data_IF_700386148570
#
_entry.id   IF_700386148570
#
_cell.length_a   1.000
_cell.length_b   1.000
_cell.length_c   1.000
_cell.angle_alpha   90.00
_cell.angle_beta   90.00
_cell.angle_gamma   90.00
#
_symmetry.space_group_name_H-M   'P 1'
#
loop_
_entity.id
_entity.type
_entity.pdbx_description
1 polymer ?
#
# COMPACT_ATOMS: atom_id res chain seq x y z
N UNK A 1 21.98 9.02 13.63
CA UNK A 1 21.07 9.72 12.48
C UNK A 1 20.09 9.28 12.78
N UNK A 2 18.90 10.32 12.14
CA UNK A 2 17.58 9.40 12.22
C UNK A 2 17.50 8.94 11.00
N UNK A 3 17.03 7.67 10.67
CA UNK A 3 17.03 6.93 9.47
C UNK A 3 16.14 7.52 8.60
N UNK A 4 16.55 7.86 7.21
CA UNK A 4 15.83 8.79 6.42
C UNK A 4 14.87 7.76 5.47
N UNK A 5 13.78 8.23 6.14
CA UNK A 5 12.26 7.55 5.20
C UNK A 5 11.58 8.21 4.40
N UNK A 6 11.21 8.07 3.51
CA UNK A 6 10.30 8.52 2.63
C UNK A 6 8.99 7.64 2.21
N UNK A 7 7.60 8.63 1.92
CA UNK A 7 6.67 7.50 1.72
C UNK A 7 6.83 7.95 0.20
N UNK A 8 5.65 6.87 -0.45
CA UNK A 8 5.67 7.03 -2.08
C UNK A 8 4.50 6.40 -2.71
N UNK A 9 3.64 6.96 -2.92
CA UNK A 9 2.02 6.55 -3.47
C UNK A 9 1.78 6.63 -5.03
N UNK A 10 2.23 5.41 -5.71
CA UNK A 10 2.05 5.37 -7.34
C UNK A 10 0.21 5.66 -7.54
N UNK A 11 0.29 6.50 -8.23
CA UNK A 11 -1.32 6.79 -9.07
C UNK A 11 -1.36 6.81 -10.53
N UNK A 12 -2.09 5.73 -10.80
CA UNK A 12 -1.99 6.26 -12.74
C UNK A 12 -3.43 6.44 -13.08
N UNK A 13 -3.75 7.43 -14.43
CA UNK A 13 -4.85 7.42 -14.82
C UNK A 13 -5.23 6.30 -15.66
N UNK A 14 -6.29 6.31 -16.07
CA UNK A 14 -7.30 5.47 -16.27
C UNK A 14 -6.99 3.94 -15.55
N UNK A 15 -7.49 4.19 -14.54
CA UNK A 15 -8.15 3.07 -13.90
C UNK A 15 -9.19 2.30 -14.51
N UNK A 16 -9.12 1.09 -14.78
CA UNK A 16 -10.20 0.07 -15.54
C UNK A 16 -11.34 -0.34 -14.86
N UNK A 17 -11.30 -0.58 -13.65
CA UNK A 17 -12.56 -1.21 -13.01
C UNK A 17 -13.19 -0.09 -11.55
N UNK A 18 -12.69 1.19 -12.00
CA UNK A 18 -13.28 2.39 -11.27
C UNK A 18 -12.78 3.60 -12.09
N UNK A 19 -13.71 4.56 -12.93
CA UNK A 19 -13.13 5.25 -13.62
C UNK A 19 -12.48 6.41 -12.63
N UNK A 20 -11.49 6.70 -13.29
CA UNK A 20 -11.14 8.11 -12.32
C UNK A 20 -10.67 7.83 -11.18
N UNK A 21 -10.48 6.47 -10.88
CA UNK A 21 -10.45 6.00 -9.22
C UNK A 21 -9.63 7.11 -8.20
N UNK A 22 -8.49 7.66 -8.52
CA UNK A 22 -7.78 8.93 -7.93
C UNK A 22 -8.31 9.70 -7.32
N UNK A 23 -9.33 10.49 -8.35
CA UNK A 23 -9.69 11.74 -8.03
C UNK A 23 -11.14 11.60 -7.92
N UNK A 24 -12.01 10.62 -7.87
CA UNK A 24 -13.13 10.41 -7.48
C UNK A 24 -13.63 10.74 -6.05
N UNK A 25 -14.75 11.16 -6.04
CA UNK A 25 -15.37 11.62 -4.69
C UNK A 25 -15.43 10.64 -3.93
N UNK A 26 -14.73 10.25 -2.99
CA UNK A 26 -15.20 9.58 -1.85
C UNK A 26 -15.62 10.35 -0.33
N UNK A 27 -16.65 10.40 0.07
CA UNK A 27 -17.16 10.82 0.87
C UNK A 27 -17.22 12.75 0.84
N UNK A 28 -17.16 12.98 -0.15
CA UNK A 28 -17.01 14.49 -1.04
C UNK A 28 -15.48 15.10 -1.20
N UNK A 29 -14.58 14.36 -0.84
CA UNK A 29 -13.34 14.74 -1.55
C UNK A 29 -12.65 13.65 -2.23
N UNK A 30 -11.29 13.76 -3.03
CA UNK A 30 -10.74 13.77 -3.89
C UNK A 30 -10.30 12.01 -2.63
N UNK A 31 -10.52 10.49 -3.97
CA UNK A 31 -10.27 9.68 -2.64
C UNK A 31 -8.58 9.78 -2.18
N UNK A 32 -7.60 10.02 -2.99
CA UNK A 32 -6.21 10.47 -2.99
C UNK A 32 -5.77 11.09 -1.83
N UNK A 33 -6.58 11.70 -1.63
CA UNK A 33 -6.93 12.71 -0.12
C UNK A 33 -6.56 12.00 1.32
N UNK A 34 -7.46 10.92 1.31
CA UNK A 34 -7.62 10.48 2.44
C UNK A 34 -5.94 9.68 3.18
N UNK A 35 -5.03 8.73 1.61
CA UNK A 35 -4.03 8.63 2.36
C UNK A 35 -2.92 9.41 1.99
N UNK A 36 -2.95 10.80 1.78
CA UNK A 36 -2.12 11.76 1.50
C UNK A 36 -2.07 12.41 3.15
N UNK A 37 -3.79 12.63 3.58
CA UNK A 37 -3.40 13.37 4.94
C UNK A 37 -2.55 12.27 6.13
N UNK A 38 -3.16 11.07 5.93
CA UNK A 38 -2.83 10.11 6.72
C UNK A 38 -0.82 10.08 6.79
N UNK A 39 -0.21 10.01 5.72
CA UNK A 39 1.08 10.21 5.23
C UNK A 39 1.58 11.46 5.99
N UNK A 40 0.96 12.87 5.75
CA UNK A 40 1.69 13.63 6.15
C UNK A 40 1.51 13.97 7.71
N UNK A 41 0.52 13.62 8.25
CA UNK A 41 0.44 13.97 9.62
C UNK A 41 1.07 12.66 10.66
N UNK A 42 1.54 11.34 9.78
CA UNK A 42 2.76 10.63 10.59
C UNK A 42 3.76 11.73 10.74
N UNK A 43 4.03 13.18 10.36
CA UNK A 43 5.18 13.98 10.26
C UNK A 43 6.61 13.23 10.77
N UNK A 44 6.83 12.44 10.18
CA UNK A 44 8.27 11.12 9.97
C UNK A 44 9.39 10.87 8.98
N UNK A 45 7.97 11.33 7.96
CA UNK A 45 8.36 11.26 6.62
C UNK A 45 9.07 12.92 6.12
N UNK A 46 10.61 12.27 5.51
CA UNK A 46 11.55 13.51 4.66
C UNK A 46 10.94 13.88 3.57
N UNK A 47 10.47 13.11 2.60
CA UNK A 47 9.50 13.23 1.71
C UNK A 47 8.14 12.60 1.60
N UNK A 48 7.36 13.22 1.28
CA UNK A 48 5.59 12.34 1.05
C UNK A 48 5.91 12.50 -0.95
N UNK A 49 5.44 11.58 -1.27
CA UNK A 49 5.78 11.11 -3.00
C UNK A 49 4.51 11.11 -3.41
N UNK A 50 4.34 11.64 -4.57
CA UNK A 50 2.81 10.94 -5.58
C UNK A 50 3.61 10.97 -7.19
N UNK A 51 3.71 9.49 -7.37
CA UNK A 51 4.34 9.02 -8.75
C UNK A 51 3.18 9.22 -9.38
N UNK A 52 2.92 9.90 -10.64
CA UNK A 52 1.68 9.93 -11.28
C UNK A 52 1.94 10.79 -12.76
N UNK A 53 0.65 10.23 -13.40
CA UNK A 53 0.29 10.65 -14.80
C UNK A 53 -0.90 11.30 -15.27
N UNK A 54 -1.48 12.11 -13.96
CA UNK A 54 -3.41 12.04 -13.79
C UNK A 54 -2.22 13.86 -13.52
N UNK A 55 -3.65 14.86 -14.75
CA UNK A 55 -2.76 15.76 -14.42
C UNK A 55 -3.44 16.93 -13.53
N UNK A 56 -4.73 16.40 -13.15
CA UNK A 56 -5.43 17.02 -12.37
C UNK A 56 -4.50 17.05 -10.70
N UNK A 57 -4.14 15.67 -10.73
CA UNK A 57 -3.26 15.53 -8.96
C UNK A 57 -2.27 16.23 -9.34
N UNK A 58 -1.48 16.50 -10.36
CA UNK A 58 -0.52 17.60 -10.57
C UNK A 58 -0.61 18.76 -10.42
N UNK A 59 -1.99 19.22 -11.02
CA UNK A 59 -2.18 20.75 -10.61
C UNK A 59 -2.63 20.86 -8.95
N UNK A 60 -3.37 20.07 -8.55
CA UNK A 60 -3.96 20.18 -7.28
C UNK A 60 -3.11 20.00 -6.13
N UNK A 61 -2.13 18.60 -6.01
CA UNK A 61 -1.96 18.46 -5.17
C UNK A 61 -0.13 18.90 -4.52
N UNK A 62 -0.23 19.63 -4.89
CA UNK A 62 1.48 20.97 -4.91
C UNK A 62 0.03 21.78 -3.58
N UNK A 63 -1.03 22.49 -3.92
CA UNK A 63 -1.81 23.18 -3.74
C UNK A 63 -2.54 22.42 -1.80
N UNK A 64 -3.09 21.72 -2.98
CA UNK A 64 -3.65 21.15 -1.11
C UNK A 64 -2.45 20.60 -0.16
N UNK A 65 -1.50 20.14 -0.78
CA UNK A 65 -0.78 19.36 0.48
C UNK A 65 1.02 19.86 -0.04
N UNK A 66 1.64 21.04 0.18
CA UNK A 66 2.63 22.12 -0.09
C UNK A 66 3.85 21.22 0.49
N UNK A 67 3.74 19.76 1.24
CA UNK A 67 4.62 19.26 1.49
C UNK A 67 5.38 18.06 0.28
N UNK A 68 3.91 17.98 -0.58
CA UNK A 68 4.08 16.46 -1.22
C UNK A 68 4.87 17.02 -2.44
N UNK A 69 5.82 16.05 -2.88
CA UNK A 69 6.57 16.50 -4.08
C UNK A 69 5.84 15.49 -5.07
N UNK A 70 5.45 15.54 -6.58
CA UNK A 70 5.27 15.26 -7.80
C UNK A 70 6.30 14.62 -8.45
N UNK A 71 6.30 13.68 -8.95
CA UNK A 71 7.08 12.88 -9.59
C UNK A 71 5.97 12.62 -11.01
N UNK A 72 6.21 13.21 -11.85
CA UNK A 72 5.83 13.16 -13.65
C UNK A 72 6.13 11.49 -14.25
N UNK A 73 4.82 10.98 -14.01
CA UNK A 73 5.21 9.36 -14.81
C UNK A 73 5.23 9.26 -16.40
N UNK A 74 6.61 8.94 -16.77
CA UNK A 74 7.05 8.83 -18.21
C UNK A 74 5.75 7.56 -18.80
N UNK A 75 5.21 8.14 -19.55
CA UNK A 75 4.00 7.42 -20.49
C UNK A 75 4.52 5.82 -20.49
N UNK A 76 5.55 6.13 -20.87
CA UNK A 76 6.21 4.02 -21.14
C UNK A 76 5.51 3.46 -19.73
N UNK A 77 5.01 4.26 -18.58
CA UNK A 77 4.97 3.75 -17.21
C UNK A 77 3.51 3.10 -17.07
N UNK A 78 2.57 4.09 -17.93
CA UNK A 78 1.45 4.61 -17.71
C UNK A 78 -0.03 3.18 -18.40
N UNK A 79 1.18 2.41 -18.76
CA UNK A 79 0.03 1.15 -19.39
C UNK A 79 -0.15 -0.29 -17.96
N UNK A 80 -1.40 -0.50 -18.58
CA UNK A 80 -2.17 -1.17 -17.05
C UNK A 80 -1.48 -2.46 -16.78
N UNK A 81 -0.74 -3.05 -17.26
CA UNK A 81 -0.05 -3.92 -17.29
C UNK A 81 1.38 -3.94 -16.80
N UNK A 82 1.82 -2.80 -16.51
CA UNK A 82 2.97 -2.30 -16.08
C UNK A 82 3.29 -2.40 -14.83
N UNK A 83 4.46 -3.14 -14.36
CA UNK A 83 4.92 -3.74 -12.67
C UNK A 83 4.71 -2.51 -12.20
N UNK A 84 4.70 -2.35 -10.77
CA UNK A 84 4.30 -1.66 -10.14
C UNK A 84 6.42 -1.14 -9.60
N UNK A 85 7.16 -2.43 -9.62
CA UNK A 85 8.08 -2.36 -9.67
C UNK A 85 8.95 -1.38 -10.40
N UNK A 86 8.73 -1.45 -11.77
CA UNK A 86 9.18 -0.56 -12.72
C UNK A 86 8.95 1.09 -12.72
N UNK A 87 7.73 1.52 -12.19
CA UNK A 87 7.24 2.17 -11.47
C UNK A 87 8.32 2.91 -10.80
N UNK A 88 8.10 1.98 -9.62
CA UNK A 88 8.98 2.76 -8.35
C UNK A 88 10.50 2.65 -8.95
N UNK A 89 10.88 1.82 -9.53
CA UNK A 89 12.91 1.88 -10.04
C UNK A 89 12.71 3.56 -10.85
N UNK A 90 11.70 4.07 -11.35
CA UNK A 90 12.28 4.74 -12.10
C UNK A 90 12.11 6.25 -11.06
N UNK A 91 11.05 6.19 -10.26
CA UNK A 91 10.62 7.29 -9.25
C UNK A 91 12.17 7.37 -8.14
N UNK A 92 12.40 6.02 -7.51
CA UNK A 92 13.46 5.93 -6.89
C UNK A 92 14.69 6.53 -6.66
N UNK A 93 15.30 7.16 -8.58
CA UNK A 93 16.23 7.76 -8.61
C UNK A 93 16.19 8.93 -8.13
N UNK A 94 15.60 9.14 -8.50
CA UNK A 94 15.15 10.71 -8.37
C UNK A 94 15.05 11.66 -7.06
N UNK A 95 15.34 10.21 -5.50
CA UNK A 95 14.96 10.78 -4.44
C UNK A 95 16.33 9.93 -3.39
N UNK A 96 16.47 10.91 -2.75
CA UNK A 96 17.93 10.19 -1.71
C UNK A 96 17.27 9.59 -0.27
N UNK A 97 16.45 9.56 0.03
CA UNK A 97 16.30 8.84 1.27
C UNK A 97 16.41 7.23 1.12
N UNK A 98 17.27 6.96 2.20
CA UNK A 98 17.77 5.77 3.21
C UNK A 98 16.52 4.72 2.53
N UNK A 99 15.13 4.71 3.40
CA UNK A 99 14.31 4.04 3.29
C UNK A 99 13.18 4.56 2.25
N UNK A 100 12.45 4.03 2.05
CA UNK A 100 11.02 3.91 1.00
C UNK A 100 9.72 3.15 1.91
N UNK A 101 8.80 3.95 2.31
CA UNK A 101 7.57 2.99 2.75
C UNK A 101 6.60 3.61 1.39
N UNK A 102 5.97 2.55 0.33
CA UNK A 102 5.24 2.64 -0.42
C UNK A 102 3.71 2.17 0.11
N UNK A 103 2.92 2.84 -0.17
CA UNK A 103 1.54 2.41 -0.13
C UNK A 103 0.58 3.18 -1.30
N UNK A 104 -0.68 2.73 -1.37
CA UNK A 104 -1.77 2.69 -2.75
C UNK A 104 -2.95 3.92 -2.02
N UNK A 105 -2.83 4.79 -2.59
CA UNK A 105 -4.34 5.49 -2.56
C UNK A 105 -5.47 4.79 -2.57
N UNK A 106 -5.91 3.28 -2.96
CA UNK A 106 -7.25 2.75 -2.54
C UNK A 106 -7.56 2.24 -1.34
N UNK A 107 -6.32 2.34 -0.30
CA UNK A 107 -6.27 2.29 0.83
C UNK A 107 -6.53 3.38 2.26
N UNK A 108 -8.38 3.69 1.78
CA UNK A 108 -8.23 5.18 2.23
C UNK A 108 -8.70 4.92 3.79
N UNK A 109 -8.71 3.56 4.04
CA UNK A 109 -8.89 3.54 5.61
C UNK A 109 -7.51 3.26 6.65
N UNK A 110 -6.42 3.35 6.25
CA UNK A 110 -5.28 3.18 6.75
C UNK A 110 -4.71 4.40 7.70
N UNK A 111 -4.82 3.84 8.59
CA UNK A 111 -4.44 4.99 10.08
C UNK A 111 -3.02 5.39 10.03
N UNK A 112 -2.96 6.12 10.66
CA UNK A 112 -1.66 7.03 10.72
C UNK A 112 -0.64 6.08 11.96
N UNK A 113 -1.47 5.35 12.80
CA UNK A 113 -1.08 4.54 14.01
C UNK A 113 -0.07 3.37 13.32
N UNK A 114 -0.85 3.36 12.61
CA UNK A 114 -0.62 1.53 12.11
C UNK A 114 0.43 1.66 10.99
N UNK A 115 0.52 2.08 10.64
CA UNK A 115 1.83 3.23 9.43
C UNK A 115 3.14 3.62 10.42
N UNK A 116 3.04 4.30 11.36
CA UNK A 116 3.66 4.25 12.35
C UNK A 116 4.37 3.12 13.34
N UNK A 117 3.73 1.73 13.65
CA UNK A 117 3.90 0.97 14.03
C UNK A 117 4.47 0.18 13.66
N UNK A 118 4.31 -0.39 11.88
CA UNK A 118 4.96 -0.77 10.65
C UNK A 118 6.20 -0.31 10.42
N UNK A 119 6.46 1.31 10.77
CA UNK A 119 8.14 1.76 10.85
C UNK A 119 9.01 1.30 11.52
N UNK A 120 8.30 1.61 12.93
CA UNK A 120 9.12 0.82 13.94
C UNK A 120 9.47 -0.51 13.98
N UNK A 121 8.64 -1.38 13.75
CA UNK A 121 8.33 -2.76 13.61
C UNK A 121 9.84 -3.19 12.52
N UNK A 122 9.93 -2.07 11.58
CA UNK A 122 11.16 -2.45 10.33
C UNK A 122 12.00 -1.83 10.79
N UNK A 123 12.15 -1.01 11.73
CA UNK A 123 13.44 -0.70 11.94
C UNK A 123 13.94 -1.56 13.26
N UNK A 124 13.29 -1.66 14.19
CA UNK A 124 13.67 -3.19 15.04
C UNK A 124 14.26 -4.18 14.20
N UNK A 125 13.81 -4.60 13.23
CA UNK A 125 14.20 -6.15 12.70
C UNK A 125 15.61 -6.04 11.44
N UNK A 126 15.35 -4.45 10.91
CA UNK A 126 16.34 -4.23 10.03
C UNK A 126 17.84 -3.99 10.54
N UNK A 127 19.32 -4.56 10.25
CA UNK A 127 18.54 -5.43 8.78
C UNK A 127 18.48 -7.19 8.46
N UNK A 128 17.95 -7.84 9.88
CA UNK A 128 17.78 -9.04 9.75
C UNK A 128 17.10 -9.54 8.95
N UNK A 129 16.04 -8.63 8.57
CA UNK A 129 14.89 -8.57 7.46
C UNK A 129 15.20 -7.45 6.78
N UNK A 130 15.00 -7.65 5.57
CA UNK A 130 15.60 -6.43 4.39
C UNK A 130 14.26 -5.54 3.84
N UNK A 131 12.69 -5.88 3.98
CA UNK A 131 12.02 -5.23 3.76
C UNK A 131 10.08 -5.61 5.11
N UNK A 132 9.75 -4.76 4.83
CA UNK A 132 8.19 -5.40 5.70
C UNK A 132 7.25 -5.24 4.11
N UNK A 133 6.63 -5.75 4.78
CA UNK A 133 5.07 -6.20 3.91
C UNK A 133 3.79 -6.59 4.34
N UNK A 134 2.87 -5.48 4.69
CA UNK A 134 1.61 -5.91 5.25
C UNK A 134 0.78 -7.07 4.76
N UNK A 135 0.25 -7.70 6.25
CA UNK A 135 -0.46 -8.88 5.46
C UNK A 135 -1.44 -9.07 6.51
N UNK A 136 -2.87 -9.56 6.16
CA UNK A 136 -4.18 -9.79 6.86
C UNK A 136 -4.38 -11.58 6.60
N UNK A 137 -4.33 -11.75 8.52
CA UNK A 137 -4.97 -12.74 8.80
C UNK A 137 -5.85 -13.44 8.73
N UNK A 138 -5.93 -14.83 7.86
CA UNK A 138 -7.41 -15.22 7.00
C UNK A 138 -7.52 -16.34 7.80
N UNK A 139 -8.70 -16.95 8.76
CA UNK A 139 -8.94 -18.05 8.86
C UNK A 139 -10.20 -19.23 8.19
N UNK A 140 -9.62 -20.15 7.91
CA UNK A 140 -10.56 -20.23 7.41
C UNK A 140 -9.88 -21.66 6.13
N UNK A 141 -11.02 -22.49 5.53
CA UNK A 141 -10.40 -23.68 4.73
C UNK A 141 -10.04 -22.85 3.31
N UNK A 142 -9.04 -23.25 2.64
CA UNK A 142 -8.33 -23.07 1.72
C UNK A 142 -8.37 -24.10 0.71
N UNK A 143 -8.47 -24.10 -0.92
CA UNK A 143 -8.80 -24.66 -1.58
C UNK A 143 -8.06 -24.09 -2.87
N UNK A 144 -7.17 -25.05 -3.77
CA UNK A 144 -6.40 -24.96 -4.99
C UNK A 144 -7.47 -24.68 -6.05
N UNK A 145 -7.31 -24.18 -7.30
CA UNK A 145 -8.21 -24.42 -8.48
C UNK A 145 -7.82 -25.65 -9.26
N UNK A 146 -7.40 -26.67 -8.36
CA UNK A 146 -7.95 -28.35 -8.96
C UNK A 146 -8.79 -28.74 -7.88
N UNK A 147 -9.11 -28.31 -6.60
CA UNK A 147 -10.11 -28.45 -5.54
C UNK A 147 -9.64 -28.85 -4.91
N UNK A 148 -7.87 -29.12 -4.13
CA UNK A 148 -7.41 -29.74 -3.24
C UNK A 148 -7.03 -28.73 -2.47
N UNK A 149 -7.38 -29.64 -1.22
CA UNK A 149 -7.04 -28.40 0.14
C UNK A 149 -6.08 -28.09 0.11
N UNK A 150 -5.33 -26.56 0.58
CA UNK A 150 -4.44 -26.15 1.12
C UNK A 150 -3.76 -26.35 2.44
N UNK A 151 -4.97 -25.95 3.52
CA UNK A 151 -4.41 -25.45 4.98
C UNK A 151 -5.23 -27.05 5.65
N UNK A 152 -6.08 -27.90 5.30
CA UNK A 152 -6.60 -28.89 5.75
C UNK A 152 -6.34 -30.00 5.22
N UNK A 153 -6.82 -31.05 6.25
CA UNK A 153 -7.11 -32.31 5.55
C UNK A 153 -8.57 -32.73 5.62
N UNK A 154 -9.34 -33.78 4.96
CA UNK A 154 -10.04 -33.69 4.10
C UNK A 154 -10.59 -34.99 5.32
N UNK A 155 -10.12 -35.66 5.21
CA UNK A 155 -10.49 -37.21 6.92
C UNK A 155 -10.80 -36.48 8.50
N UNK A 156 -10.39 -35.01 8.25
CA UNK A 156 -10.53 -34.50 9.75
C UNK A 156 -10.97 -33.13 9.77
N UNK A 157 -12.36 -33.69 10.45
CA UNK A 157 -12.77 -32.08 10.32
C UNK A 157 -12.57 -31.13 11.41
N UNK A 158 -11.83 -30.18 11.58
CA UNK A 158 -10.92 -29.16 12.25
C UNK A 158 -12.23 -27.99 12.40
N UNK A 159 -12.25 -27.47 13.65
CA UNK A 159 -12.93 -26.40 13.60
C UNK A 159 -12.01 -25.30 12.85
N UNK A 160 -12.77 -24.20 11.64
CA UNK A 160 -11.85 -23.50 11.38
C UNK A 160 -11.15 -21.93 12.33
N UNK A 161 -11.12 -22.24 13.59
CA UNK A 161 -10.68 -21.60 14.26
C UNK A 161 -9.52 -22.37 14.53
N UNK A 162 -9.25 -23.38 14.24
CA UNK A 162 -8.04 -24.00 15.29
C UNK A 162 -6.79 -24.46 14.08
N UNK A 163 -7.56 -24.75 12.83
CA UNK A 163 -6.62 -24.35 11.51
C UNK A 163 -5.35 -23.34 11.45
N UNK A 164 -4.29 -23.81 10.77
CA UNK A 164 -2.87 -22.82 10.51
C UNK A 164 -4.05 -21.63 10.03
N UNK A 165 -3.55 -20.36 10.47
CA UNK A 165 -4.44 -19.04 9.61
C UNK A 165 -3.40 -18.65 8.66
N UNK A 166 -3.89 -18.65 7.32
CA UNK A 166 -3.49 -18.07 5.65
C UNK A 166 -3.25 -16.54 6.16
N UNK A 167 -1.71 -16.21 5.59
CA UNK A 167 -1.56 -14.99 5.70
C UNK A 167 -1.68 -14.14 4.32
N UNK A 168 -2.56 -13.54 4.23
CA UNK A 168 -3.17 -12.59 2.95
C UNK A 168 -2.05 -11.17 2.60
N UNK A 169 -1.58 -11.20 1.36
CA UNK A 169 -0.77 -9.96 1.43
C UNK A 169 -1.84 -9.24 0.73
N UNK A 170 -2.17 -7.93 1.47
CA UNK A 170 -3.01 -6.90 1.63
C UNK A 170 -2.29 -5.39 0.64
N UNK A 171 -1.32 -5.82 0.44
CA UNK A 171 -0.71 -4.68 -0.86
C UNK A 171 -0.88 -2.89 0.35
N UNK A 172 -0.73 -3.00 1.28
CA UNK A 172 -1.36 -1.49 1.92
C UNK A 172 -0.03 -1.29 2.14
N UNK A 173 1.08 -1.54 2.61
CA UNK A 173 1.94 -0.68 3.21
C UNK A 173 3.32 -2.02 2.93
N UNK A 174 4.62 -1.35 2.24
CA UNK A 174 6.21 -1.92 1.68
C UNK A 174 6.53 -0.77 2.28
N UNK A 175 7.96 -1.37 3.17
CA UNK A 175 8.65 -0.64 3.98
C UNK A 175 10.19 -1.75 3.04
N UNK A 176 10.89 -0.41 2.68
CA UNK A 176 12.36 -1.54 1.95
C UNK A 176 13.63 -0.71 1.87
N UNK A 177 14.49 -1.00 1.80
CA UNK A 177 15.86 -0.25 1.48
C UNK A 177 16.18 -0.06 -0.14
N UNK A 178 15.89 1.68 -0.16
CA UNK A 178 16.16 1.86 -1.52
C UNK A 178 17.31 1.46 -2.19
N UNK A 179 18.48 1.34 -2.09
CA UNK A 179 19.78 1.15 -3.04
C UNK A 179 19.65 -0.33 -3.07
N UNK A 180 19.29 -0.81 -2.06
CA UNK A 180 18.67 -2.46 -2.66
C UNK A 180 17.72 -3.02 -3.56
N UNK A 181 16.38 -2.35 -3.44
CA UNK A 181 15.78 -2.46 -4.82
C UNK A 181 15.90 -1.81 -5.49
N UNK A 182 16.57 -0.88 -6.01
CA UNK A 182 17.30 -0.01 -7.12
C UNK A 182 18.02 -1.24 -7.84
N UNK A 183 19.03 -2.28 -7.25
CA UNK A 183 19.93 -3.25 -7.86
C UNK A 183 18.93 -4.20 -7.91
N UNK A 184 17.81 -4.61 -7.05
CA UNK A 184 17.61 -6.40 -7.37
C UNK A 184 15.57 -5.90 -7.73
N UNK A 185 15.17 -4.68 -7.92
CA UNK A 185 13.94 -4.26 -8.22
C UNK A 185 12.82 -5.45 -7.94
N UNK A 186 13.19 -5.05 -6.65
CA UNK A 186 12.08 -6.21 -6.26
C UNK A 186 11.73 -5.85 -4.45
N UNK A 187 10.62 -5.24 -4.19
CA UNK A 187 10.44 -4.16 -3.45
C UNK A 187 10.29 -5.18 -1.73
N UNK A 188 9.95 -6.80 -1.90
CA UNK A 188 10.11 -7.78 -0.93
C UNK A 188 11.05 -8.05 -0.70
N UNK A 189 12.01 -8.43 -1.75
CA UNK A 189 13.62 -8.90 -1.53
C UNK A 189 13.46 -10.49 -1.64
N UNK A 190 14.44 -11.05 -0.16
CA UNK A 190 14.67 -12.35 -0.20
C UNK A 190 14.44 -13.00 1.15
N UNK A 191 14.72 -11.82 1.84
CA UNK A 191 13.73 -12.26 3.47
C UNK A 191 13.29 -10.95 4.14
N UNK A 192 11.85 -11.28 3.68
CA UNK A 192 10.96 -10.40 4.05
C UNK A 192 10.22 -10.36 5.48
N UNK A 193 9.80 -9.72 6.60
CA UNK A 193 9.09 -9.62 7.23
C UNK A 193 7.80 -9.56 7.47
N UNK A 194 6.90 -10.42 7.67
CA UNK A 194 5.51 -9.88 7.96
C UNK A 194 5.08 -9.00 8.65
N UNK A 195 4.02 -8.07 8.66
CA UNK A 195 3.08 -6.54 9.92
C UNK A 195 2.08 -7.09 9.67
N UNK A 196 1.32 -7.73 10.49
CA UNK A 196 0.18 -7.93 10.24
C UNK A 196 -1.09 -6.45 10.45
N UNK A 197 -2.16 -6.18 9.93
CA UNK A 197 -3.05 -5.44 9.65
C UNK A 197 -4.74 -6.33 10.33
N UNK A 198 -5.66 -5.37 10.62
CA UNK A 198 -6.76 -5.19 10.45
C UNK A 198 -7.37 -5.49 9.23
N UNK A 199 -8.39 -6.07 9.46
CA UNK A 199 -9.09 -6.10 8.00
C UNK A 199 -9.93 -4.98 7.92
N UNK A 200 -10.20 -4.06 8.43
CA UNK A 200 -10.50 -2.74 7.86
C UNK A 200 -9.82 -2.01 7.42
N UNK A 201 -8.93 -1.57 7.83
CA UNK A 201 -7.37 -0.79 8.05
C UNK A 201 -6.90 -1.44 6.27
N UNK A 202 -6.42 -2.63 6.21
CA UNK A 202 -6.33 -3.01 5.07
C UNK A 202 -7.26 -3.59 3.66
N UNK A 203 -8.29 -2.78 3.78
CA UNK A 203 -9.25 -2.78 2.83
C UNK A 203 -8.99 -2.29 1.30
N UNK A 204 -9.21 -2.51 0.26
CA UNK A 204 -8.22 -2.29 -0.77
C UNK A 204 -9.52 -1.72 -1.75
N UNK A 205 -9.20 -0.67 -2.74
CA UNK A 205 -10.66 -0.30 -3.43
C UNK A 205 -10.38 -0.71 -4.81
N UNK A 206 -10.92 -1.90 -5.25
CA UNK A 206 -10.60 -2.71 -6.38
C UNK A 206 -11.49 -2.11 -7.64
N UNK A 207 -13.10 -2.44 -7.21
CA UNK A 207 -14.08 -1.89 -7.74
C UNK A 207 -14.82 -0.92 -7.56
N UNK A 208 -16.27 -0.87 -8.02
CA UNK A 208 -17.47 0.11 -6.97
C UNK A 208 -17.83 -0.54 -5.91
N UNK A 209 -17.99 -1.73 -5.91
CA UNK A 209 -18.75 -2.47 -4.72
C UNK A 209 -17.97 -1.99 -3.30
N UNK A 210 -16.05 -2.11 -3.79
CA UNK A 210 -15.07 -2.19 -2.98
C UNK A 210 -15.41 -0.42 -2.52
N UNK A 211 -15.83 0.12 -3.37
CA UNK A 211 -15.79 1.54 -3.23
C UNK A 211 -17.04 1.89 -2.24
N UNK A 212 -17.78 1.72 -2.54
CA UNK A 212 -19.02 2.13 -1.73
C UNK A 212 -18.82 1.49 -0.18
N UNK A 213 -18.53 0.05 0.13
CA UNK A 213 -18.49 -0.64 1.09
C UNK A 213 -17.57 0.11 1.82
N UNK A 214 -16.35 0.43 1.52
CA UNK A 214 -15.33 1.45 1.68
C UNK A 214 -15.68 2.96 2.13
N UNK A 215 -16.51 3.27 1.51
CA UNK A 215 -16.76 4.56 1.68
C UNK A 215 -17.84 4.75 2.93
N UNK A 216 -18.70 3.73 2.72
CA UNK A 216 -19.62 3.77 4.12
C UNK A 216 -19.01 3.41 5.63
N UNK A 217 -17.81 2.26 5.31
CA UNK A 217 -16.85 2.48 6.68
C UNK A 217 -15.99 3.48 6.81
N UNK A 218 -15.58 4.12 6.40
CA UNK A 218 -14.89 5.68 6.38
C UNK A 218 -16.15 6.63 7.31
N UNK A 219 -16.95 6.72 6.52
CA UNK A 219 -17.85 7.12 7.09
C UNK A 219 -19.08 7.37 8.77
N UNK A 220 -18.63 5.80 8.83
CA UNK A 220 -19.17 5.12 10.08
C UNK A 220 -18.23 4.98 11.47
N UNK A 221 -17.09 4.83 10.89
CA UNK A 221 -15.61 5.32 11.81
C UNK A 221 -15.03 6.23 12.06
N UNK A 222 -15.57 7.63 11.59
CA UNK A 222 -15.56 8.72 12.27
C UNK A 222 -16.63 9.55 12.93
N UNK A 223 -17.41 8.49 13.46
CA UNK A 223 -18.70 8.86 14.41
C UNK A 223 -17.98 8.71 15.82
#
# INVERSE_FOLDING_TARGET
>A
MANKISAIVPMRANSERVKDKNVRLFNGVPLYHYIMNTLIDCKIFENVIIDTNVEEIKVEAPQEFPLVKIIDRPEKLTAGEESVNNVLHNSLQQIDSEFVLQTHSTNPLLEKNTILEAIKVFYAYYPDYESLFSVTITQGRFWDHESKPINHNLGELIRTQDLEPMYFENSSIYIFNRIKFLKIKNRIGSNPKMFEMSKIESFDIDDMDDFYIAESLQKNLKK
#
